data_IF_903826938144
#
_entry.id   IF_903826938144
#
_cell.length_a   1.000
_cell.length_b   1.000
_cell.length_c   1.000
_cell.angle_alpha   90.00
_cell.angle_beta   90.00
_cell.angle_gamma   90.00
#
_symmetry.space_group_name_H-M   'P 1'
#
loop_
_entity.id
_entity.type
_entity.pdbx_description
1 polymer ?
#
# COMPACT_ATOMS: atom_id res chain seq x y z
N UNK A 1 41.16 28.53 -7.54
CA UNK A 1 40.41 27.22 -7.98
C UNK A 1 40.14 26.51 -7.03
N UNK A 2 40.39 26.72 -5.75
CA UNK A 2 39.73 25.44 -4.43
C UNK A 2 38.58 25.65 -3.68
N UNK A 3 37.84 27.07 -4.56
CA UNK A 3 36.64 27.73 -3.86
C UNK A 3 35.55 27.17 -5.11
N UNK A 4 35.79 27.05 -6.49
CA UNK A 4 34.49 26.67 -7.20
C UNK A 4 34.07 25.45 -7.47
N UNK A 5 35.42 24.25 -7.22
CA UNK A 5 35.49 22.43 -7.14
C UNK A 5 33.98 22.70 -5.67
N UNK A 6 34.65 23.36 -4.43
CA UNK A 6 33.69 23.21 -3.38
C UNK A 6 32.47 23.47 -3.50
N UNK A 7 32.03 24.69 -4.41
CA UNK A 7 30.34 24.56 -4.81
C UNK A 7 29.62 23.74 -5.97
N UNK A 8 30.72 23.01 -6.85
CA UNK A 8 30.13 22.17 -7.38
C UNK A 8 30.16 20.57 -6.82
N UNK A 9 30.77 20.56 -5.89
CA UNK A 9 30.60 19.34 -5.38
C UNK A 9 29.69 19.22 -4.55
N UNK A 10 29.15 20.21 -3.74
CA UNK A 10 28.06 20.85 -2.99
C UNK A 10 26.56 20.67 -3.88
N UNK A 11 26.93 21.16 -5.24
CA UNK A 11 25.28 20.87 -6.02
C UNK A 11 24.93 19.69 -6.51
N UNK A 12 26.33 18.48 -6.68
CA UNK A 12 26.05 17.11 -7.50
C UNK A 12 26.03 16.32 -5.83
N UNK A 13 25.91 16.90 -4.67
CA UNK A 13 25.32 15.91 -3.08
C UNK A 13 23.69 16.09 -3.58
N UNK A 14 22.95 16.71 -4.16
CA UNK A 14 21.71 16.41 -4.12
C UNK A 14 21.27 15.39 -5.37
N UNK A 15 21.71 14.28 -4.21
CA UNK A 15 20.46 13.35 -4.82
C UNK A 15 19.36 13.50 -4.66
N UNK A 16 18.11 13.49 -5.73
CA UNK A 16 17.02 14.08 -4.96
C UNK A 16 16.71 12.78 -4.15
N UNK A 17 16.89 13.85 -2.61
CA UNK A 17 15.87 13.35 -1.54
C UNK A 17 14.46 14.20 -1.83
N UNK A 18 13.58 12.60 -2.68
CA UNK A 18 12.26 12.50 -2.73
C UNK A 18 11.31 13.18 -1.40
N UNK A 19 10.51 14.07 -2.02
CA UNK A 19 10.12 14.39 -0.12
C UNK A 19 9.27 13.55 0.51
N UNK A 20 9.19 13.47 1.37
CA UNK A 20 8.15 12.56 2.37
C UNK A 20 6.89 12.23 1.29
N UNK A 21 6.09 13.09 1.15
CA UNK A 21 5.11 13.28 0.10
C UNK A 21 5.01 12.22 -1.08
N UNK A 22 6.47 12.38 -1.82
CA UNK A 22 6.38 11.98 -3.07
C UNK A 22 7.02 10.28 -2.42
N UNK A 23 7.46 10.24 -1.47
CA UNK A 23 7.94 8.73 -0.86
C UNK A 23 6.69 8.18 -0.49
N UNK A 24 5.49 9.03 -0.11
CA UNK A 24 4.86 8.10 1.63
C UNK A 24 5.13 7.87 2.45
N UNK A 25 6.68 8.23 3.03
CA UNK A 25 6.76 7.63 4.22
C UNK A 25 7.53 9.03 4.47
N UNK A 26 6.93 9.27 6.10
CA UNK A 26 7.28 10.12 7.30
C UNK A 26 7.94 10.10 8.36
N UNK A 27 8.78 10.67 8.75
CA UNK A 27 9.68 10.44 9.78
C UNK A 27 9.81 11.55 10.18
N UNK A 28 10.33 11.58 11.98
CA UNK A 28 10.97 12.29 12.66
C UNK A 28 12.43 11.41 13.56
N UNK A 29 12.96 12.45 14.19
CA UNK A 29 14.22 11.58 14.71
C UNK A 29 13.73 10.15 15.76
N UNK A 30 12.18 10.24 15.56
CA UNK A 30 12.17 8.64 16.87
C UNK A 30 10.86 8.16 16.38
N UNK A 31 10.61 8.37 15.25
CA UNK A 31 9.42 7.93 14.61
C UNK A 31 9.03 7.14 13.15
N UNK A 32 8.33 6.49 12.47
CA UNK A 32 8.91 6.35 10.86
C UNK A 32 7.37 5.89 10.46
N UNK A 33 6.48 6.22 9.95
CA UNK A 33 5.26 5.38 9.63
C UNK A 33 5.39 5.79 7.88
N UNK A 34 5.34 4.24 7.24
CA UNK A 34 5.79 4.43 5.65
C UNK A 34 4.11 3.78 5.33
N UNK A 35 3.96 4.75 4.91
CA UNK A 35 2.59 4.68 3.80
C UNK A 35 2.08 3.76 2.49
N UNK A 36 3.95 3.52 2.35
CA UNK A 36 4.23 3.43 0.71
C UNK A 36 3.19 2.41 -0.05
N UNK A 37 2.54 1.72 1.03
CA UNK A 37 1.74 0.15 0.45
C UNK A 37 0.73 0.97 0.20
N UNK A 38 0.42 2.05 0.36
CA UNK A 38 -1.34 2.67 0.00
C UNK A 38 -0.94 4.39 -0.75
N UNK A 39 0.19 3.73 -1.23
CA UNK A 39 0.50 5.24 -1.98
C UNK A 39 0.15 4.76 -3.55
N UNK A 40 -0.82 6.21 -3.94
CA UNK A 40 -1.26 5.95 -5.15
C UNK A 40 -2.92 5.56 -4.93
N UNK A 41 -3.31 5.29 -3.55
CA UNK A 41 -4.66 4.39 -3.60
C UNK A 41 -5.45 5.91 -3.28
N UNK A 42 -6.65 5.72 -4.27
CA UNK A 42 -8.01 6.83 -4.29
C UNK A 42 -8.85 6.21 -3.52
N UNK A 43 -9.16 6.84 -2.77
CA UNK A 43 -10.55 6.51 -1.56
C UNK A 43 -11.73 7.40 -2.20
N UNK A 44 -13.17 6.97 -1.95
CA UNK A 44 -14.13 8.42 -2.52
C UNK A 44 -15.11 7.59 -0.76
N UNK A 45 -15.90 8.64 -0.64
CA UNK A 45 -15.87 8.95 1.35
C UNK A 45 -17.42 9.91 1.02
N UNK A 46 -18.82 8.97 1.01
CA UNK A 46 -19.88 9.70 0.74
C UNK A 46 -20.85 10.18 2.24
N UNK A 47 -20.86 11.38 2.48
CA UNK A 47 -20.87 11.64 3.49
C UNK A 47 -22.58 11.63 3.62
N UNK A 48 -23.55 12.10 2.17
CA UNK A 48 -24.35 12.05 2.41
C UNK A 48 -25.38 11.38 0.50
N UNK A 49 -26.43 11.84 0.11
CA UNK A 49 -26.68 11.43 -1.37
C UNK A 49 -25.82 12.30 -2.45
N UNK A 50 -26.18 13.39 -1.65
CA UNK A 50 -25.71 14.97 -2.44
C UNK A 50 -24.14 15.66 -2.31
N UNK A 51 -23.29 14.42 -1.66
CA UNK A 51 -21.65 15.09 -0.88
C UNK A 51 -21.54 13.76 -1.20
N UNK A 52 -20.10 14.04 -1.88
CA UNK A 52 -19.21 12.61 -1.80
C UNK A 52 -17.69 13.81 -1.75
N UNK A 53 -16.11 12.95 -1.26
CA UNK A 53 -15.06 13.21 -1.25
C UNK A 53 -14.18 12.10 -1.69
N UNK A 54 -13.72 12.59 -2.92
CA UNK A 54 -12.40 11.68 -3.13
C UNK A 54 -11.22 12.26 -3.07
N UNK A 55 -10.71 10.89 -2.84
CA UNK A 55 -8.88 11.70 -2.31
C UNK A 55 -7.97 10.67 -2.82
N UNK A 56 -6.98 10.60 -3.66
CA UNK A 56 -5.60 10.00 -3.39
C UNK A 56 -4.81 9.95 -2.27
N UNK A 57 -3.55 8.98 -1.65
CA UNK A 57 -2.78 8.84 -0.83
C UNK A 57 -1.29 9.18 -1.39
N UNK A 58 -0.96 10.14 -0.77
CA UNK A 58 0.26 11.03 -1.77
C UNK A 58 0.78 10.55 -2.75
N UNK A 59 -0.42 10.93 -4.08
CA UNK A 59 -0.31 11.33 -5.12
C UNK A 59 -1.41 11.88 -5.81
N UNK A 60 -0.95 12.38 -6.70
CA UNK A 60 -2.63 12.75 -7.76
C UNK A 60 -3.44 11.98 -7.60
N UNK A 61 -4.85 12.12 -8.11
CA UNK A 61 -6.38 11.73 -7.53
C UNK A 61 -6.78 11.69 -9.32
N UNK A 62 -6.75 10.38 -9.71
CA UNK A 62 -7.00 10.59 -11.27
C UNK A 62 -8.56 10.83 -11.37
N UNK A 63 -9.51 10.19 -10.22
CA UNK A 63 -10.92 10.65 -10.29
C UNK A 63 -11.35 12.07 -10.66
N UNK A 64 -10.35 13.22 -9.84
CA UNK A 64 -10.35 14.18 -10.33
C UNK A 64 -9.92 15.41 -11.10
N UNK A 65 -9.39 14.37 -12.12
CA UNK A 65 -8.60 15.01 -13.23
C UNK A 65 -10.03 16.18 -13.85
N UNK A 66 -11.07 15.67 -14.21
CA UNK A 66 -12.01 16.74 -14.65
C UNK A 66 -12.69 18.09 -14.31
N UNK A 67 -11.97 18.24 -12.75
CA UNK A 67 -11.66 19.73 -12.31
C UNK A 67 -10.25 20.44 -12.37
N UNK A 68 -9.01 19.44 -12.93
CA UNK A 68 -8.06 20.59 -13.02
C UNK A 68 -6.58 19.09 -12.69
N UNK A 69 -5.45 19.64 -13.35
CA UNK A 69 -4.19 18.91 -13.08
C UNK A 69 -3.95 18.71 -11.72
N UNK A 70 -3.06 17.86 -11.13
CA UNK A 70 -2.51 17.39 -9.89
C UNK A 70 -2.95 17.85 -8.71
N UNK A 71 -4.57 17.56 -9.04
CA UNK A 71 -5.67 17.19 -7.80
C UNK A 71 -5.53 16.26 -7.22
N UNK A 72 -5.11 16.45 -5.85
CA UNK A 72 -4.86 15.27 -5.00
C UNK A 72 -6.32 14.83 -4.47
N UNK A 73 -7.29 15.85 -4.06
CA UNK A 73 -8.54 15.95 -3.78
C UNK A 73 -9.62 16.84 -4.15
N UNK A 74 -11.27 15.76 -4.72
CA UNK A 74 -11.88 17.06 -4.62
C UNK A 74 -13.09 16.75 -3.71
N UNK A 75 -13.96 17.46 -3.90
CA UNK A 75 -15.22 17.26 -3.60
C UNK A 75 -16.59 17.38 -4.40
N UNK A 76 -17.47 16.51 -4.58
CA UNK A 76 -18.66 16.34 -5.49
C UNK A 76 -19.62 17.03 -4.75
N UNK A 77 -20.28 17.78 -5.37
CA UNK A 77 -21.85 18.20 -4.87
C UNK A 77 -23.10 18.36 -5.89
N UNK A 78 -24.16 18.35 -5.92
CA UNK A 78 -25.05 18.20 -7.18
C UNK A 78 -24.84 19.46 -7.25
N UNK A 79 -24.55 20.49 -7.34
CA UNK A 79 -24.24 21.70 -7.79
C UNK A 79 -22.80 21.93 -8.49
N UNK A 80 -21.79 20.70 -8.61
CA UNK A 80 -20.56 20.65 -9.48
C UNK A 80 -19.69 20.11 -8.66
N UNK A 81 -18.19 20.00 -9.02
CA UNK A 81 -16.98 19.43 -7.88
C UNK A 81 -16.10 20.59 -7.59
N UNK A 82 -15.38 20.31 -7.06
CA UNK A 82 -15.08 21.37 -6.26
C UNK A 82 -13.26 20.92 -5.78
N UNK A 83 -12.48 21.61 -6.27
CA UNK A 83 -10.75 21.50 -5.68
C UNK A 83 -10.76 21.64 -3.89
N UNK A 84 -10.32 20.53 -3.44
CA UNK A 84 -9.74 20.60 -1.76
C UNK A 84 -8.48 20.08 -1.60
N UNK A 85 -7.94 19.90 -2.68
CA UNK A 85 -6.83 19.68 -2.28
C UNK A 85 -5.77 19.24 -3.70
N UNK A 86 -4.15 20.10 -3.78
CA UNK A 86 -3.04 20.02 -4.81
C UNK A 86 -1.85 18.95 -4.38
N UNK A 87 -1.56 18.28 -4.68
CA UNK A 87 -0.69 17.58 -4.58
C UNK A 87 0.41 18.14 -4.39
N UNK A 88 0.94 19.14 -5.15
CA UNK A 88 2.11 20.04 -5.28
C UNK A 88 2.18 21.12 -4.04
N UNK A 89 0.72 21.14 -2.91
CA UNK A 89 0.24 22.22 -1.66
C UNK A 89 0.25 21.14 -0.34
N UNK A 90 1.08 19.79 -0.92
CA UNK A 90 0.54 18.99 0.50
C UNK A 90 1.66 19.38 1.26
N UNK A 91 1.41 19.50 2.79
CA UNK A 91 2.06 19.44 3.79
C UNK A 91 2.02 18.38 4.84
N UNK A 92 2.94 17.87 5.62
CA UNK A 92 2.99 16.79 6.93
C UNK A 92 3.28 17.42 8.10
N UNK A 93 2.55 16.69 9.02
CA UNK A 93 3.46 17.09 10.61
C UNK A 93 3.08 15.23 11.23
N UNK A 94 4.11 15.41 11.89
CA UNK A 94 4.08 14.39 12.91
C UNK A 94 4.01 14.60 13.87
N UNK A 95 3.07 13.91 15.19
CA UNK A 95 2.88 13.98 16.55
C UNK A 95 2.72 12.72 17.28
N UNK A 96 3.79 12.20 17.64
CA UNK A 96 4.02 10.84 18.28
C UNK A 96 2.87 10.96 19.58
N UNK A 97 2.77 12.07 20.29
CA UNK A 97 1.73 12.11 21.26
C UNK A 97 0.23 11.91 21.22
N UNK A 98 -0.04 12.24 20.18
CA UNK A 98 -1.17 12.46 19.49
C UNK A 98 -1.84 10.99 19.46
N UNK A 99 -3.56 10.90 19.21
CA UNK A 99 -4.11 10.12 18.47
C UNK A 99 -4.14 9.38 17.30
N UNK A 100 -3.92 11.07 16.40
CA UNK A 100 -3.88 11.00 15.00
C UNK A 100 -2.67 11.36 15.11
N UNK A 101 -1.50 10.42 14.98
CA UNK A 101 0.02 10.58 14.97
C UNK A 101 0.75 11.36 13.63
N UNK A 102 -0.28 11.26 12.55
CA UNK A 102 0.60 11.67 11.26
C UNK A 102 -0.97 12.46 10.80
N UNK A 103 -0.54 13.67 10.60
CA UNK A 103 -1.33 14.86 10.04
C UNK A 103 -0.75 14.77 8.23
N UNK A 104 -1.54 14.90 7.17
CA UNK A 104 -1.47 15.45 6.15
C UNK A 104 -2.23 16.41 5.41
N UNK A 105 -1.85 17.30 5.12
CA UNK A 105 -3.07 18.90 4.98
C UNK A 105 -2.61 18.98 3.16
N UNK A 106 -3.40 19.00 2.68
CA UNK A 106 -3.12 19.80 1.22
C UNK A 106 -4.25 20.81 1.00
N UNK A 107 -3.27 22.40 0.29
CA UNK A 107 -4.05 23.39 0.21
C UNK A 107 -4.84 23.10 -1.69
N UNK A 108 -6.24 23.42 -2.04
CA UNK A 108 -6.20 23.94 -3.50
C UNK A 108 -5.39 24.86 -3.99
N UNK A 109 -5.39 24.46 -5.48
CA UNK A 109 -4.02 24.92 -6.18
C UNK A 109 -3.87 27.13 -5.64
N UNK A 110 -4.75 26.87 -5.67
CA UNK A 110 -5.54 29.12 -5.86
C UNK A 110 -4.82 29.49 -6.92
N UNK A 111 -4.90 28.53 -7.88
CA UNK A 111 -4.56 29.04 -9.77
C UNK A 111 -5.49 29.40 -10.46
N UNK A 112 -6.85 28.16 -10.44
CA UNK A 112 -8.08 28.31 -11.15
C UNK A 112 -8.68 29.58 -10.68
N UNK A 113 -8.65 30.85 -11.06
CA UNK A 113 -9.86 31.48 -11.26
C UNK A 113 -11.60 31.14 -11.40
N UNK A 114 -11.83 30.61 -10.56
CA UNK A 114 -13.29 30.23 -10.43
C UNK A 114 -13.60 29.70 -9.03
N UNK A 115 -14.86 29.56 -9.28
CA UNK A 115 -15.97 29.23 -7.82
C UNK A 115 -15.36 28.02 -7.53
N UNK A 116 -14.73 27.21 -8.10
CA UNK A 116 -13.76 25.96 -7.27
C UNK A 116 -12.95 25.68 -6.49
N UNK A 117 -12.49 26.96 -6.06
CA UNK A 117 -11.25 26.97 -5.21
C UNK A 117 -11.25 27.61 -4.22
N UNK A 118 -12.14 28.69 -4.39
CA UNK A 118 -12.20 30.37 -3.21
C UNK A 118 -13.82 29.70 -2.36
N UNK A 119 -13.95 29.74 -1.45
CA UNK A 119 -15.31 29.68 -0.52
C UNK A 119 -15.62 30.73 -0.22
N UNK A 120 -16.95 30.52 0.30
CA UNK A 120 -17.41 32.48 0.12
C UNK A 120 -17.32 32.65 1.04
N UNK A 121 -16.54 32.16 2.34
CA UNK A 121 -16.26 32.82 3.57
C UNK A 121 -14.82 33.65 3.16
N UNK A 122 -14.38 33.28 2.11
CA UNK A 122 -13.19 34.10 1.25
C UNK A 122 -11.78 32.64 1.68
N UNK A 123 -12.25 31.86 2.18
CA UNK A 123 -10.83 30.89 2.47
C UNK A 123 -10.34 30.28 1.36
N UNK A 124 -9.58 30.03 1.15
CA UNK A 124 -8.58 28.63 0.56
C UNK A 124 -9.67 27.25 0.81
N UNK A 125 -10.18 26.77 -0.41
CA UNK A 125 -10.60 25.29 0.20
C UNK A 125 -9.12 24.69 0.62
N UNK A 126 -9.32 23.57 1.67
CA UNK A 126 -8.23 22.67 1.98
C UNK A 126 -9.13 21.30 2.29
N UNK A 127 -7.74 20.57 2.58
CA UNK A 127 -8.42 19.20 3.18
C UNK A 127 -7.30 18.95 4.07
N UNK A 128 -7.62 18.06 5.21
CA UNK A 128 -6.68 17.56 6.11
C UNK A 128 -6.85 16.03 6.75
N UNK A 129 -6.16 15.32 6.12
CA UNK A 129 -5.82 13.96 7.10
C UNK A 129 -5.63 13.38 7.96
N UNK A 130 -6.08 13.29 8.78
CA UNK A 130 -5.31 12.61 10.52
C UNK A 130 -5.31 10.90 10.16
N UNK A 131 -4.16 10.66 10.73
CA UNK A 131 -3.89 9.08 10.56
C UNK A 131 -3.98 8.59 11.99
N UNK A 132 -4.53 7.59 12.06
CA UNK A 132 -4.18 7.06 13.39
C UNK A 132 -4.04 5.83 13.29
N UNK A 133 -2.73 5.02 14.17
CA UNK A 133 -2.28 3.96 14.06
C UNK A 133 -3.41 2.34 14.80
N UNK A 134 -3.71 1.44 13.63
CA UNK A 134 -5.36 0.85 14.16
C UNK A 134 -4.70 -0.28 13.29
N UNK A 135 -4.29 -1.21 14.14
CA UNK A 135 -3.90 -3.32 13.60
C UNK A 135 -5.31 -3.48 12.80
N UNK A 136 -6.05 -3.44 13.87
CA UNK A 136 -7.50 -4.49 13.37
C UNK A 136 -8.18 -3.69 12.20
N UNK A 137 -7.64 -2.45 11.54
CA UNK A 137 -8.34 -2.02 10.27
C UNK A 137 -6.95 -2.14 9.19
N UNK A 138 -7.24 -2.34 7.95
CA UNK A 138 -6.30 -1.99 6.46
C UNK A 138 -6.22 -0.64 6.30
N UNK A 139 -7.78 0.16 6.12
CA UNK A 139 -8.15 1.17 6.15
C UNK A 139 -9.50 1.24 6.09
N UNK A 140 -10.15 2.89 7.07
CA UNK A 140 -11.18 3.14 7.00
C UNK A 140 -11.28 4.79 7.72
N UNK A 141 -12.36 5.10 7.04
CA UNK A 141 -12.31 6.44 7.52
C UNK A 141 -13.39 6.31 8.89
N UNK A 142 -12.82 6.90 9.67
CA UNK A 142 -13.74 7.35 11.16
C UNK A 142 -14.63 7.91 11.26
N UNK A 143 -14.74 9.24 10.28
CA UNK A 143 -15.34 10.88 10.59
C UNK A 143 -14.79 11.63 9.46
N UNK A 144 -15.24 12.51 9.26
CA UNK A 144 -15.03 13.56 8.64
C UNK A 144 -15.66 15.46 8.98
N UNK A 145 -15.16 15.84 9.17
CA UNK A 145 -15.86 17.22 9.82
C UNK A 145 -14.99 18.42 8.88
N UNK A 146 -15.77 19.42 9.13
CA UNK A 146 -16.03 21.14 8.21
C UNK A 146 -15.69 22.00 9.34
N UNK A 147 -14.36 22.49 9.41
CA UNK A 147 -14.66 23.60 10.26
C UNK A 147 -12.96 24.32 10.19
N UNK A 148 -12.96 25.55 9.65
CA UNK A 148 -13.78 26.56 9.05
C UNK A 148 -14.68 25.71 8.05
N UNK A 149 -15.50 26.09 7.33
CA UNK A 149 -16.22 26.12 6.02
C UNK A 149 -15.43 26.07 5.24
N UNK A 150 -15.63 25.05 4.20
CA UNK A 150 -14.10 24.64 3.21
C UNK A 150 -12.75 24.10 3.29
N UNK A 151 -13.21 23.84 5.08
CA UNK A 151 -11.55 23.00 5.13
C UNK A 151 -12.46 21.93 6.20
N UNK A 152 -11.42 20.49 4.92
CA UNK A 152 -12.31 19.35 5.18
C UNK A 152 -11.31 18.71 6.16
N UNK A 153 -11.39 18.29 7.31
CA UNK A 153 -10.70 16.82 8.15
C UNK A 153 -11.25 15.83 7.97
N UNK A 154 -10.32 14.69 7.27
CA UNK A 154 -10.76 13.40 7.44
C UNK A 154 -9.92 12.56 8.63
N UNK A 155 -10.74 11.71 9.07
CA UNK A 155 -9.68 11.17 10.51
C UNK A 155 -10.02 9.59 10.13
N UNK A 156 -8.76 9.00 9.79
CA UNK A 156 -8.65 7.50 9.50
C UNK A 156 -8.21 7.02 10.19
N UNK A 157 -8.65 5.89 10.41
CA UNK A 157 -7.80 4.70 11.28
C UNK A 157 -7.28 3.54 9.81
N UNK A 158 -6.00 2.81 10.23
CA UNK A 158 -5.53 2.18 9.24
C UNK A 158 -4.36 1.56 10.02
N UNK A 159 -3.88 0.69 9.99
CA UNK A 159 -2.12 -0.49 9.73
C UNK A 159 -1.04 0.40 9.75
N UNK A 160 -0.95 0.69 7.98
CA UNK A 160 -0.37 1.91 7.76
C UNK A 160 0.14 2.67 8.41
N UNK A 161 -0.23 3.27 9.39
CA UNK A 161 -0.02 4.63 10.18
C UNK A 161 0.60 4.24 11.30
N UNK A 162 0.56 2.75 11.81
CA UNK A 162 1.40 2.15 12.90
C UNK A 162 2.83 2.40 12.12
N UNK A 163 3.83 2.54 13.60
CA UNK A 163 5.00 3.01 13.71
C UNK A 163 5.94 1.49 13.03
N UNK A 164 6.91 1.47 12.04
CA UNK A 164 7.62 0.80 11.88
C UNK A 164 8.35 0.20 12.75
N UNK A 165 8.87 -0.83 13.45
CA UNK A 165 9.88 -1.39 14.54
C UNK A 165 11.11 -0.90 14.00
N UNK A 166 11.64 0.13 14.82
CA UNK A 166 13.07 0.63 14.39
C UNK A 166 14.21 -0.38 14.24
N UNK A 167 15.07 -0.52 13.28
CA UNK A 167 15.79 -1.19 13.35
C UNK A 167 16.92 -1.70 14.16
N UNK A 168 16.58 -3.00 15.16
CA UNK A 168 17.38 -2.85 15.88
C UNK A 168 19.07 -3.21 15.48
N UNK A 169 19.92 -2.02 15.95
CA UNK A 169 20.86 -1.89 15.56
C UNK A 169 21.96 -3.84 15.12
N UNK A 170 22.53 -3.85 13.74
CA UNK A 170 23.00 -4.49 13.79
C UNK A 170 24.16 -5.24 14.74
N UNK A 171 24.39 -6.24 15.14
CA UNK A 171 25.52 -6.31 16.65
C UNK A 171 26.55 -5.96 15.56
N UNK A 172 27.18 -5.22 16.37
CA UNK A 172 28.34 -4.26 16.68
C UNK A 172 29.80 -5.40 17.00
N UNK A 173 30.32 -6.23 15.46
CA UNK A 173 31.20 -7.29 15.89
C UNK A 173 32.29 -6.68 16.23
N UNK A 174 32.22 -6.26 17.86
CA UNK A 174 33.75 -6.52 18.14
C UNK A 174 34.59 -7.07 17.98
N UNK A 175 35.33 -7.00 17.24
CA UNK A 175 36.49 -8.54 17.33
C UNK A 175 37.28 -8.02 18.55
N UNK A 176 37.20 -9.28 19.42
CA UNK A 176 37.55 -9.35 20.56
C UNK A 176 38.36 -10.72 20.71
N UNK A 177 39.80 -9.67 20.79
CA UNK A 177 41.11 -10.61 21.43
C UNK A 177 41.03 -12.32 20.53
N UNK A 178 42.51 -12.26 19.65
CA UNK A 178 43.45 -13.43 19.38
C UNK A 178 43.00 -14.79 20.51
N UNK A 179 42.75 -15.60 19.79
CA UNK A 179 42.54 -16.96 20.54
C UNK A 179 44.40 -17.92 20.74
N UNK A 180 44.99 -17.56 22.09
CA UNK A 180 46.04 -18.40 22.57
C UNK A 180 46.12 -20.00 22.17
N UNK A 181 47.28 -20.20 21.80
CA UNK A 181 47.26 -21.37 21.48
C UNK A 181 47.03 -22.97 22.79
N UNK A 182 46.74 -24.04 21.74
CA UNK A 182 46.30 -25.28 22.65
C UNK A 182 46.22 -25.85 23.77
N UNK A 183 45.92 -26.94 23.59
CA UNK A 183 45.21 -27.18 25.15
C UNK A 183 46.20 -28.65 26.01
N UNK A 184 46.11 -28.58 27.51
CA UNK A 184 46.27 -29.55 28.19
C UNK A 184 45.29 -30.06 28.94
N UNK A 185 44.42 -31.22 28.92
CA UNK A 185 44.13 -32.16 29.97
C UNK A 185 43.11 -33.53 29.32
N UNK A 186 43.78 -34.77 29.26
CA UNK A 186 43.02 -35.68 29.02
C UNK A 186 41.47 -35.98 29.59
N UNK A 187 40.67 -36.62 28.93
CA UNK A 187 39.65 -36.76 29.86
C UNK A 187 39.47 -37.90 30.50
N UNK A 188 38.88 -38.13 31.99
CA UNK A 188 38.69 -39.64 32.20
C UNK A 188 37.20 -38.93 33.12
N UNK A 189 36.19 -39.91 32.70
CA UNK A 189 35.31 -40.58 33.61
C UNK A 189 34.24 -41.08 32.37
N UNK A 190 33.67 -41.91 32.19
CA UNK A 190 32.62 -42.72 31.73
C UNK A 190 31.39 -42.27 32.25
N UNK A 191 30.49 -42.03 31.98
CA UNK A 191 28.96 -42.41 32.38
C UNK A 191 28.33 -43.53 31.33
N UNK A 192 27.91 -44.21 32.52
CA UNK A 192 26.74 -45.54 32.05
C UNK A 192 25.64 -44.41 31.91
N UNK A 193 24.74 -44.89 31.20
CA UNK A 193 23.36 -45.48 31.38
C UNK A 193 22.59 -44.90 29.54
N UNK A 194 22.05 -46.73 29.62
CA UNK A 194 21.64 -46.59 28.36
C UNK A 194 20.47 -46.17 28.33
N UNK A 195 20.11 -45.41 27.11
CA UNK A 195 18.50 -45.27 26.62
C UNK A 195 18.16 -46.53 25.78
N UNK A 196 16.94 -47.32 26.82
CA UNK A 196 15.82 -48.09 25.87
C UNK A 196 15.11 -47.03 25.16
N UNK A 197 14.67 -47.07 24.24
CA UNK A 197 13.67 -47.16 23.19
C UNK A 197 14.36 -47.00 21.78
N UNK A 198 13.52 -48.10 20.96
CA UNK A 198 13.59 -48.45 19.59
C UNK A 198 12.34 -47.31 18.70
N UNK A 199 12.73 -46.83 17.53
CA UNK A 199 12.19 -46.16 16.93
C UNK A 199 11.93 -47.31 15.98
N UNK A 200 10.95 -47.97 15.73
CA UNK A 200 10.16 -48.99 15.10
C UNK A 200 9.37 -48.35 13.73
N UNK A 201 10.46 -47.90 12.52
CA UNK A 201 9.57 -47.74 11.17
C UNK A 201 10.40 -47.40 9.79
N UNK A 202 10.50 -48.26 9.56
CA UNK A 202 12.02 -48.50 8.25
C UNK A 202 10.33 -47.67 7.05
N UNK A 203 11.33 -46.24 6.66
CA UNK A 203 10.40 -45.72 5.40
C UNK A 203 11.34 -47.09 3.87
N UNK A 204 10.46 -48.29 3.82
CA UNK A 204 10.66 -48.67 2.37
C UNK A 204 11.28 -47.69 0.75
N UNK A 205 12.38 -47.62 0.52
CA UNK A 205 12.69 -47.41 -0.54
C UNK A 205 11.93 -47.08 -2.04
N UNK A 206 11.73 -46.37 -2.58
CA UNK A 206 11.63 -46.39 -4.26
C UNK A 206 11.24 -44.88 -4.63
N UNK A 207 12.77 -44.18 -5.71
CA UNK A 207 11.85 -42.92 -6.04
C UNK A 207 11.90 -43.10 -7.64
N UNK A 208 10.69 -42.64 -7.69
CA UNK A 208 10.25 -43.31 -9.01
C UNK A 208 9.15 -42.04 -9.70
N UNK A 209 9.83 -40.76 -10.44
CA UNK A 209 9.34 -40.29 -11.22
C UNK A 209 10.05 -38.83 -11.10
N UNK A 210 11.28 -38.28 -12.26
CA UNK A 210 11.61 -37.22 -12.43
C UNK A 210 10.29 -36.23 -12.66
N UNK A 211 10.80 -34.97 -12.02
CA UNK A 211 9.29 -33.75 -12.19
C UNK A 211 9.83 -33.65 -12.95
N UNK A 212 9.15 -33.83 -14.24
CA UNK A 212 8.40 -33.26 -15.91
C UNK A 212 8.47 -31.58 -15.24
N UNK A 213 9.51 -31.11 -15.78
CA UNK A 213 9.12 -29.80 -16.13
C UNK A 213 8.76 -29.23 -17.06
N UNK A 214 6.71 -29.17 -16.86
CA UNK A 214 6.16 -28.76 -17.94
C UNK A 214 5.96 -27.41 -17.36
N UNK A 215 6.40 -25.89 -18.13
CA UNK A 215 5.88 -24.57 -18.02
C UNK A 215 4.14 -24.63 -17.34
N UNK A 216 4.01 -24.99 -16.62
CA UNK A 216 2.36 -24.60 -16.45
C UNK A 216 1.68 -23.22 -17.44
N UNK A 217 1.03 -23.62 -18.38
CA UNK A 217 0.01 -22.64 -18.57
C UNK A 217 0.64 -21.43 -19.08
N UNK A 218 1.35 -20.58 -20.06
CA UNK A 218 1.19 -19.13 -20.82
C UNK A 218 -0.12 -18.35 -20.01
N UNK A 219 -0.50 -17.47 -19.58
CA UNK A 219 -1.40 -16.71 -19.05
C UNK A 219 -2.07 -16.67 -20.23
N UNK A 220 -3.46 -17.04 -20.37
CA UNK A 220 -4.73 -17.38 -21.57
C UNK A 220 -5.25 -16.06 -21.55
N UNK A 221 -4.92 -15.39 -22.28
CA UNK A 221 -5.68 -14.14 -22.54
C UNK A 221 -7.15 -13.97 -22.11
N UNK A 222 -7.60 -14.35 -21.62
CA UNK A 222 -9.11 -14.56 -20.71
C UNK A 222 -9.09 -12.65 -19.99
N UNK A 223 -9.90 -12.20 -21.05
CA UNK A 223 -9.88 -10.69 -20.45
C UNK A 223 -10.91 -10.89 -18.82
N UNK A 224 -10.35 -11.21 -17.61
CA UNK A 224 -11.36 -10.75 -16.24
C UNK A 224 -11.10 -9.27 -16.25
N UNK A 225 -12.18 -8.62 -15.78
CA UNK A 225 -12.93 -7.14 -15.95
C UNK A 225 -13.42 -7.42 -14.53
N UNK A 226 -13.06 -6.62 -13.79
CA UNK A 226 -13.61 -6.16 -12.30
C UNK A 226 -14.24 -4.42 -12.10
N UNK A 227 -15.74 -4.56 -11.63
CA UNK A 227 -15.99 -3.69 -11.62
C UNK A 227 -17.29 -3.27 -10.24
N UNK A 228 -16.62 -2.35 -9.43
CA UNK A 228 -17.18 -2.04 -8.47
C UNK A 228 -17.74 -0.95 -8.28
N UNK A 229 -18.92 -0.64 -7.60
CA UNK A 229 -19.89 0.76 -7.46
C UNK A 229 -20.51 0.66 -5.76
N UNK A 230 -21.35 1.33 -5.70
CA UNK A 230 -22.11 1.99 -4.37
C UNK A 230 -22.96 0.36 -4.11
N UNK A 231 -23.65 -0.04 -4.76
CA UNK A 231 -24.12 -1.42 -4.51
C UNK A 231 -23.66 -2.56 -4.80
N UNK A 232 -21.99 -2.87 -5.16
CA UNK A 232 -21.48 -3.92 -4.95
C UNK A 232 -20.71 -4.55 -5.94
N UNK A 233 -20.32 -5.53 -6.76
CA UNK A 233 -19.38 -6.41 -7.68
C UNK A 233 -20.07 -6.74 -8.63
N UNK A 234 -19.24 -6.40 -10.00
CA UNK A 234 -19.56 -6.79 -11.13
C UNK A 234 -18.01 -7.37 -11.57
N UNK A 235 -18.33 -8.69 -11.62
CA UNK A 235 -17.24 -9.37 -12.60
C UNK A 235 -17.48 -10.29 -13.73
N UNK A 236 -16.66 -10.26 -14.92
CA UNK A 236 -16.66 -11.14 -15.76
C UNK A 236 -15.21 -11.86 -15.97
N UNK A 237 -15.13 -13.26 -16.40
CA UNK A 237 -14.20 -14.06 -16.48
C UNK A 237 -14.52 -15.10 -17.43
N UNK A 238 -13.75 -15.77 -18.26
CA UNK A 238 -13.73 -16.87 -19.20
C UNK A 238 -13.75 -17.90 -18.22
N UNK A 239 -13.60 -17.94 -16.94
CA UNK A 239 -13.32 -19.00 -16.07
C UNK A 239 -14.35 -19.16 -15.09
N UNK A 240 -14.41 -20.13 -13.94
CA UNK A 240 -14.88 -19.88 -12.76
C UNK A 240 -15.00 -19.04 -11.99
N UNK A 241 -16.16 -18.16 -11.78
CA UNK A 241 -16.04 -17.41 -10.99
C UNK A 241 -16.90 -17.65 -9.69
N UNK A 242 -16.59 -17.48 -8.44
CA UNK A 242 -16.74 -18.04 -7.14
C UNK A 242 -17.11 -16.37 -6.09
N UNK A 243 -18.54 -15.83 -6.11
CA UNK A 243 -18.91 -14.90 -5.11
C UNK A 243 -19.20 -15.21 -3.58
N UNK A 244 -18.60 -14.71 -2.53
CA UNK A 244 -19.03 -15.01 -1.47
C UNK A 244 -19.52 -13.00 -0.97
N UNK A 245 -20.64 -13.14 -0.32
CA UNK A 245 -20.87 -12.08 0.48
C UNK A 245 -21.66 -12.09 1.95
N UNK A 246 -21.39 -11.48 2.53
CA UNK A 246 -21.54 -11.28 4.00
C UNK A 246 -22.69 -10.58 4.40
N UNK A 247 -23.87 -10.70 5.08
CA UNK A 247 -24.91 -9.96 5.11
C UNK A 247 -25.90 -10.24 4.30
N UNK A 248 -26.64 -8.77 4.12
CA UNK A 248 -27.78 -8.95 2.85
C UNK A 248 -27.08 -8.98 1.42
N UNK A 249 -27.17 -9.60 1.16
CA UNK A 249 -26.29 -9.79 -0.55
C UNK A 249 -27.54 -10.72 -1.33
N UNK A 250 -27.37 -9.91 -3.26
CA UNK A 250 -28.13 -10.79 -4.13
C UNK A 250 -27.45 -10.56 -4.97
N UNK A 251 -26.73 -11.70 -5.94
CA UNK A 251 -26.60 -11.81 -6.78
C UNK A 251 -27.30 -12.44 -8.41
N UNK A 252 -26.93 -11.59 -9.48
CA UNK A 252 -27.10 -11.84 -10.70
C UNK A 252 -26.25 -12.65 -11.68
N UNK A 253 -26.46 -13.55 -12.64
CA UNK A 253 -25.53 -14.18 -13.34
C UNK A 253 -25.95 -13.90 -14.41
N UNK A 254 -25.43 -13.81 -15.81
CA UNK A 254 -25.78 -13.73 -16.91
C UNK A 254 -26.96 -14.49 -17.67
N UNK A 255 -26.89 -15.68 -17.10
CA UNK A 255 -28.73 -16.39 -17.45
C UNK A 255 -29.78 -16.42 -16.71
N UNK A 256 -29.62 -15.07 -15.62
CA UNK A 256 -30.55 -14.27 -15.02
C UNK A 256 -30.47 -15.34 -13.75
N UNK A 257 -29.57 -16.01 -13.36
CA UNK A 257 -29.68 -16.74 -12.32
C UNK A 257 -29.54 -15.78 -10.93
N UNK A 258 -30.36 -16.01 -9.63
CA UNK A 258 -30.15 -15.12 -8.86
C UNK A 258 -29.61 -16.25 -7.45
N UNK A 259 -28.86 -15.99 -6.64
CA UNK A 259 -28.33 -16.08 -5.65
C UNK A 259 -28.13 -15.07 -4.57
N UNK A 260 -28.63 -15.39 -3.13
CA UNK A 260 -28.36 -14.42 -2.21
C UNK A 260 -29.24 -14.67 -1.14
N UNK A 261 -29.22 -13.59 -0.25
CA UNK A 261 -30.14 -13.51 1.05
C UNK A 261 -30.18 -12.18 1.69
N UNK A 262 -31.39 -11.85 2.45
CA UNK A 262 -31.83 -10.58 2.91
C UNK A 262 -31.43 -10.75 4.61
N UNK A 263 -30.78 -11.73 5.21
CA UNK A 263 -29.93 -12.16 6.33
C UNK A 263 -29.11 -11.04 6.73
N UNK A 264 -28.73 -10.52 7.50
CA UNK A 264 -28.56 -9.19 8.20
C UNK A 264 -27.06 -9.74 8.64
N UNK A 265 -26.98 -11.14 8.46
CA UNK A 265 -25.90 -12.26 9.08
C UNK A 265 -25.58 -13.24 8.18
N UNK A 266 -26.21 -13.74 6.92
CA UNK A 266 -26.31 -14.25 6.26
C UNK A 266 -24.83 -14.66 5.12
N UNK A 267 -24.73 -16.05 5.32
CA UNK A 267 -23.19 -16.01 4.11
C UNK A 267 -23.66 -16.73 3.34
N UNK A 268 -23.17 -16.27 1.27
CA UNK A 268 -23.80 -16.90 0.49
C UNK A 268 -22.30 -17.01 -0.47
N UNK A 269 -22.92 -17.82 -1.00
CA UNK A 269 -21.96 -18.90 -2.39
C UNK A 269 -22.42 -18.27 -3.08
N UNK A 270 -21.90 -17.91 -4.33
CA UNK A 270 -22.61 -17.94 -5.85
C UNK A 270 -21.68 -18.23 -6.52
N UNK A 271 -21.80 -18.79 -7.78
CA UNK A 271 -21.27 -19.75 -8.53
C UNK A 271 -21.72 -19.72 -9.93
N UNK A 272 -21.24 -19.14 -11.14
CA UNK A 272 -20.90 -19.14 -12.57
C UNK A 272 -19.51 -19.51 -13.21
N UNK A 273 -19.95 -20.77 -14.19
CA UNK A 273 -18.73 -21.33 -14.64
C UNK A 273 -18.59 -20.57 -15.49
N UNK A 274 -18.98 -19.53 -16.35
CA UNK A 274 -18.19 -18.45 -17.14
C UNK A 274 -18.96 -17.60 -17.81
N UNK A 275 -18.84 -16.28 -17.90
CA UNK A 275 -19.87 -15.54 -17.84
C UNK A 275 -19.80 -14.28 -17.25
N UNK A 276 -20.63 -13.03 -16.55
CA UNK A 276 -20.42 -12.53 -15.66
C UNK A 276 -21.68 -12.93 -14.48
N UNK A 277 -21.05 -12.49 -13.18
CA UNK A 277 -21.83 -12.06 -12.05
C UNK A 277 -21.91 -10.72 -11.76
N UNK A 278 -23.12 -10.46 -10.73
CA UNK A 278 -23.23 -8.97 -10.69
C UNK A 278 -23.67 -9.20 -9.42
N UNK A 279 -23.01 -8.85 -8.30
CA UNK A 279 -23.50 -8.51 -6.58
C UNK A 279 -23.55 -7.61 -6.13
N UNK A 280 -25.24 -7.19 -5.61
CA UNK A 280 -25.13 -6.30 -4.82
C UNK A 280 -25.09 -6.44 -3.16
N UNK A 281 -24.71 -5.87 -2.23
CA UNK A 281 -24.25 -6.37 -0.62
C UNK A 281 -23.04 -5.82 -0.47
N UNK A 282 -22.48 -6.08 0.47
CA UNK A 282 -21.56 -5.40 1.49
C UNK A 282 -20.46 -6.78 1.45
N UNK A 283 -19.58 -6.24 1.63
CA UNK A 283 -17.88 -7.37 1.99
C UNK A 283 -18.53 -8.53 0.48
N UNK A 284 -18.54 -7.99 -0.37
CA UNK A 284 -18.09 -9.26 -1.77
C UNK A 284 -16.97 -9.69 -1.93
N UNK A 285 -17.05 -10.47 -2.21
CA UNK A 285 -15.45 -11.16 -2.40
C UNK A 285 -15.83 -12.18 -3.79
N UNK A 286 -14.94 -11.87 -5.11
CA UNK A 286 -15.43 -12.97 -6.21
C UNK A 286 -14.09 -13.53 -6.57
N UNK A 287 -14.46 -14.88 -6.34
CA UNK A 287 -12.63 -15.55 -7.11
C UNK A 287 -12.58 -15.92 -8.27
N UNK A 288 -11.66 -15.95 -9.11
CA UNK A 288 -11.66 -16.97 -10.01
C UNK A 288 -10.40 -17.92 -10.20
N UNK A 289 -9.84 -18.54 -10.92
CA UNK A 289 -8.36 -19.35 -11.09
C UNK A 289 -7.07 -18.71 -10.85
N UNK A 290 -6.93 -16.99 -11.13
CA UNK A 290 -5.78 -15.99 -11.80
C UNK A 290 -6.40 -14.29 -10.82
N UNK A 291 -7.61 -14.59 -9.89
CA UNK A 291 -7.84 -13.28 -9.68
C UNK A 291 -8.73 -13.10 -8.69
N UNK A 292 -8.88 -12.57 -7.25
CA UNK A 292 -9.69 -12.45 -6.78
C UNK A 292 -9.80 -10.52 -6.32
N UNK A 293 -11.57 -10.38 -6.91
CA UNK A 293 -11.92 -9.32 -6.91
C UNK A 293 -12.75 -8.70 -5.62
N UNK A 294 -12.34 -7.80 -5.01
CA UNK A 294 -13.02 -7.56 -3.48
C UNK A 294 -13.51 -5.91 -3.46
N UNK A 295 -15.13 -6.10 -2.78
CA UNK A 295 -15.21 -4.50 -2.44
C UNK A 295 -16.09 -4.72 -0.65
N UNK A 296 -16.11 -3.77 -0.27
CA UNK A 296 -16.31 -3.16 0.76
C UNK A 296 -17.41 -1.53 0.39
N UNK A 297 -18.96 -2.05 0.62
CA UNK A 297 -19.66 -1.37 -0.08
C UNK A 297 -19.90 -0.01 1.30
N UNK A 298 -19.71 -0.46 2.59
CA UNK A 298 -19.95 0.75 3.94
C UNK A 298 -18.45 1.18 3.98
N UNK A 299 -17.26 0.78 3.59
CA UNK A 299 -16.22 1.33 3.68
C UNK A 299 -15.72 2.30 2.46
N UNK A 300 -16.07 2.55 1.35
CA UNK A 300 -16.06 2.32 0.18
C UNK A 300 -14.54 2.41 -0.26
N UNK A 301 -13.61 1.54 0.06
CA UNK A 301 -12.01 1.69 0.02
C UNK A 301 -11.50 1.15 -1.84
N UNK A 302 -12.19 1.67 -2.26
CA UNK A 302 -11.88 1.02 -4.21
C UNK A 302 -12.26 -0.16 -4.19
N UNK A 303 -11.72 -1.04 -5.52
CA UNK A 303 -11.71 -2.38 -5.75
C UNK A 303 -10.40 -2.77 -5.14
N UNK A 304 -10.67 -3.95 -4.87
CA UNK A 304 -9.32 -5.03 -4.25
C UNK A 304 -9.06 -6.03 -5.09
N UNK A 305 -7.96 -6.05 -6.09
CA UNK A 305 -7.51 -6.80 -6.78
C UNK A 305 -6.26 -7.87 -6.16
N UNK A 306 -6.88 -9.03 -5.67
CA UNK A 306 -5.51 -9.97 -5.10
C UNK A 306 -4.77 -9.36 -3.99
N UNK A 307 -5.64 -8.63 -3.50
CA UNK A 307 -5.51 -7.99 -2.33
C UNK A 307 -4.78 -6.27 -1.95
N UNK A 308 -4.67 -6.11 -3.58
CA UNK A 308 -3.89 -5.00 -3.89
C UNK A 308 -4.98 -3.52 -4.01
N UNK A 309 -5.20 -2.64 -3.17
CA UNK A 309 -6.32 -1.94 -3.49
C UNK A 309 -5.67 -1.25 -4.93
N UNK A 310 -6.61 -1.32 -5.71
CA UNK A 310 -6.48 -0.36 -7.11
C UNK A 310 -7.53 0.94 -7.17
N UNK A 311 -6.54 1.82 -8.36
CA UNK A 311 -6.72 3.25 -7.97
C UNK A 311 -7.80 3.10 -8.77
N UNK A 312 -8.99 2.40 -9.53
CA UNK A 312 -10.19 2.63 -9.94
C UNK A 312 -10.96 1.60 -9.30
N UNK A 313 -12.53 2.10 -9.78
CA UNK A 313 -13.44 1.26 -9.78
C UNK A 313 -13.52 -0.04 -10.88
N UNK A 314 -12.85 0.23 -11.58
CA UNK A 314 -12.67 -1.18 -12.51
C UNK A 314 -11.18 -1.55 -12.46
N UNK A 315 -11.23 -2.75 -13.42
CA UNK A 315 -10.07 -3.53 -13.29
C UNK A 315 -9.90 -4.42 -14.73
N UNK A 316 -9.36 -4.12 -15.36
CA UNK A 316 -8.81 -5.05 -16.26
C UNK A 316 -7.41 -5.97 -16.58
N UNK A 317 -7.69 -7.21 -16.84
CA UNK A 317 -6.50 -8.14 -16.75
C UNK A 317 -5.14 -7.65 -17.46
N UNK A 318 -5.56 -7.43 -18.61
CA UNK A 318 -4.48 -6.41 -19.43
C UNK A 318 -3.94 -5.21 -18.70
N UNK A 319 -4.37 -4.84 -17.23
CA UNK A 319 -3.81 -3.64 -16.20
C UNK A 319 -3.19 -4.59 -15.57
N UNK A 320 -2.69 -6.10 -15.70
CA UNK A 320 -1.45 -6.40 -14.17
C UNK A 320 -0.28 -6.57 -14.71
N UNK A 321 -0.33 -6.22 -15.99
CA UNK A 321 1.30 -6.13 -16.51
C UNK A 321 2.03 -5.04 -16.25
N UNK A 322 1.12 -3.68 -16.14
CA UNK A 322 1.70 -2.64 -16.06
C UNK A 322 1.94 -2.36 -14.49
N UNK A 323 1.53 -3.02 -13.51
CA UNK A 323 1.29 -3.32 -11.98
C UNK A 323 2.57 -3.37 -11.03
N UNK A 324 2.69 -4.90 -12.08
CA UNK A 324 4.18 -5.86 -12.00
C UNK A 324 5.44 -5.06 -12.30
N UNK A 325 5.27 -4.86 -13.38
CA UNK A 325 6.16 -4.16 -14.18
C UNK A 325 6.89 -2.66 -13.06
N UNK A 326 5.43 -2.14 -12.70
CA UNK A 326 6.20 -0.95 -11.81
C UNK A 326 6.86 -1.36 -10.36
N UNK A 327 6.04 -2.40 -9.75
CA UNK A 327 6.64 -3.15 -8.45
C UNK A 327 7.91 -3.19 -9.08
N UNK A 328 8.32 -4.08 -9.83
CA UNK A 328 9.68 -4.87 -10.05
C UNK A 328 10.84 -3.70 -10.36
N UNK A 329 10.25 -2.57 -11.04
CA UNK A 329 10.84 -1.14 -11.46
C UNK A 329 11.12 -0.22 -9.98
N UNK A 330 10.55 -0.21 -8.80
CA UNK A 330 10.31 -0.08 -7.73
C UNK A 330 11.36 -0.93 -7.11
N UNK A 331 11.31 -2.39 -6.89
CA UNK A 331 12.26 -2.61 -6.23
C UNK A 331 13.89 -2.92 -6.76
N UNK A 332 13.91 -2.65 -8.14
CA UNK A 332 15.04 -2.51 -8.67
C UNK A 332 15.60 -0.83 -8.45
N UNK A 333 14.76 0.41 -8.26
CA UNK A 333 14.91 1.71 -8.42
C UNK A 333 16.15 1.46 -6.25
N UNK A 334 14.97 0.70 -5.47
CA UNK A 334 15.29 0.34 -4.37
C UNK A 334 16.89 0.05 -3.94
N UNK A 335 16.96 -1.24 -4.84
CA UNK A 335 18.47 -2.21 -4.54
C UNK A 335 19.10 -1.41 -5.48
N UNK A 336 19.24 -0.77 -6.59
CA UNK A 336 19.60 0.27 -6.86
C UNK A 336 20.62 1.34 -6.30
N UNK A 337 19.57 1.93 -5.46
CA UNK A 337 19.85 2.95 -4.48
C UNK A 337 20.70 2.71 -3.23
N UNK A 338 20.09 1.81 -2.95
CA UNK A 338 21.10 1.33 -1.63
C UNK A 338 22.38 0.71 -2.27
N UNK A 339 23.15 0.35 -3.39
CA UNK A 339 23.72 0.09 -3.79
C UNK A 339 24.82 1.44 -3.84
N UNK A 340 24.42 2.38 -4.16
CA UNK A 340 24.86 3.77 -4.45
C UNK A 340 24.98 3.78 -3.38
N UNK A 341 24.54 4.20 -2.54
CA UNK A 341 24.64 4.55 -0.90
C UNK A 341 25.72 3.88 -0.22
N UNK A 342 25.53 2.42 -0.30
CA UNK A 342 27.11 1.49 0.13
C UNK A 342 28.08 2.02 -0.99
N UNK A 343 28.33 2.11 -2.02
CA UNK A 343 29.66 2.41 -2.82
C UNK A 343 29.96 3.81 -2.51
N UNK A 344 29.15 4.61 -1.94
CA UNK A 344 29.32 6.41 -1.62
C UNK A 344 29.88 6.06 -0.34
N UNK A 345 29.23 5.79 0.42
CA UNK A 345 29.89 5.44 1.97
C UNK A 345 30.97 4.72 2.33
N UNK A 346 31.66 3.81 1.40
CA UNK A 346 33.25 3.14 1.54
C UNK A 346 33.80 4.38 0.56
N UNK A 347 33.59 4.89 -0.18
CA UNK A 347 34.36 6.34 -1.42
C UNK A 347 34.55 7.12 -0.35
N UNK A 348 33.63 7.81 0.72
CA UNK A 348 33.71 8.64 1.79
C UNK A 348 34.63 8.54 2.63
N UNK A 349 34.56 7.14 3.40
CA UNK A 349 35.78 6.24 4.16
C UNK A 349 36.77 6.17 3.73
N UNK A 350 37.44 5.73 2.40
CA UNK A 350 38.31 5.88 1.94
C UNK A 350 38.92 6.92 1.59
N UNK A 351 38.26 8.34 0.98
CA UNK A 351 38.77 9.28 0.69
C UNK A 351 39.21 10.12 2.23
N UNK A 352 38.54 10.18 3.63
CA UNK A 352 38.83 10.41 4.74
C UNK A 352 40.19 9.34 5.51
N UNK A 353 40.46 8.43 5.00
CA UNK A 353 41.12 7.45 5.85
C UNK A 353 42.60 8.17 4.67
N UNK A 354 42.33 8.36 3.46
CA UNK A 354 43.13 9.10 2.85
C UNK A 354 43.72 10.76 3.12
N UNK A 355 42.96 11.10 3.54
CA UNK A 355 43.13 12.75 4.51
C UNK A 355 43.53 12.61 5.78
N UNK A 356 43.33 11.57 6.23
CA UNK A 356 43.91 11.18 7.56
C UNK A 356 45.67 10.82 7.19
N UNK A 357 45.45 10.26 6.25
CA UNK A 357 47.16 9.32 6.11
C UNK A 357 48.55 10.80 5.67
N UNK A 358 47.43 11.80 4.90
CA UNK A 358 48.42 13.00 4.32
C UNK A 358 48.55 14.43 5.62
N UNK A 359 47.49 14.26 6.21
CA UNK A 359 47.66 14.97 7.50
C UNK A 359 48.56 14.21 8.75
#
# INVERSE_FOLDING_TARGET
MNKYILLFILSTFLSVVKSSLETCIFQNSTHIIDMSLIKNSTFLYRVNHYTDYSFAVCSVNNGCSSIGDNIQSCQHVERGFFEIGNFGKGQFSLNPLSEYSLKISYNASGTQSGPNVICPNGNNRSSNYYYKCSPEYEFTIEKQTESPMCVYDIYIKTIYACPLPKPTPSPTQTSTQSPTPSPTQSPTQSPTQSPTQSPTQSPTSTPTSTPTSTPTSTPNNSPIYCESNENGLFINSTELIVCTGNGKTNCITEEGSTCGTDQPNGVITCTTPNSFISCSGNHIVCKTSYFTCKINTKLYSGLNVNDLVINSNTFGSDELIIQENQQQQQQRQINSSSTLIFSFNIFIYLTLILLFLIL
#
